data_IF_550779335345
#
_entry.id   IF_550779335345
#
_cell.length_a   1.000
_cell.length_b   1.000
_cell.length_c   1.000
_cell.angle_alpha   90.00
_cell.angle_beta   90.00
_cell.angle_gamma   90.00
#
_symmetry.space_group_name_H-M   'P 1'
#
loop_
_entity.id
_entity.type
_entity.pdbx_description
1 polymer ?
#
# COMPACT_ATOMS: atom_id res chain seq x y z
N UNK A 1 99.86 -4.15 13.73
CA UNK A 1 99.51 -4.06 12.35
C UNK A 1 98.64 -5.91 12.42
N UNK A 2 97.09 -5.41 11.64
CA UNK A 2 96.22 -4.45 11.78
C UNK A 2 94.87 -5.76 12.27
N UNK A 3 93.99 -4.74 12.95
CA UNK A 3 92.69 -5.71 12.38
C UNK A 3 91.83 -5.45 11.11
N UNK A 4 91.09 -6.38 10.69
CA UNK A 4 90.31 -5.85 10.46
C UNK A 4 88.65 -7.08 10.95
N UNK A 5 87.65 -6.59 11.04
CA UNK A 5 86.02 -6.63 11.12
C UNK A 5 85.34 -8.53 11.38
N UNK A 6 84.16 -8.19 11.76
CA UNK A 6 82.92 -9.43 12.02
C UNK A 6 82.30 -8.87 10.88
N UNK A 7 81.69 -10.47 10.40
CA UNK A 7 80.34 -10.25 9.34
C UNK A 7 79.27 -11.17 10.28
N UNK A 8 77.79 -10.15 10.07
CA UNK A 8 77.04 -10.40 10.19
C UNK A 8 76.20 -11.35 9.64
N UNK A 9 75.60 -12.38 10.16
CA UNK A 9 74.25 -12.70 9.20
C UNK A 9 73.33 -14.00 10.13
N UNK A 10 72.61 -13.49 10.67
CA UNK A 10 70.97 -14.18 11.54
C UNK A 10 70.75 -14.69 10.32
N UNK A 11 69.50 -15.99 10.19
CA UNK A 11 68.26 -16.60 9.29
C UNK A 11 67.46 -17.10 10.23
N UNK A 12 66.59 -16.08 10.85
CA UNK A 12 65.77 -16.47 11.05
C UNK A 12 64.41 -17.57 10.82
N UNK A 13 63.62 -18.43 11.78
CA UNK A 13 62.72 -19.27 11.30
C UNK A 13 61.36 -18.18 11.00
N UNK A 14 61.11 -19.33 9.59
CA UNK A 14 60.26 -18.60 8.99
C UNK A 14 58.60 -18.94 9.65
N UNK A 15 57.48 -17.61 10.00
CA UNK A 15 56.20 -18.08 10.59
C UNK A 15 55.41 -18.01 9.49
N UNK A 16 53.97 -18.73 10.08
CA UNK A 16 53.07 -18.87 8.68
C UNK A 16 52.68 -17.71 8.51
N UNK A 17 52.14 -17.10 7.22
CA UNK A 17 51.46 -15.88 6.44
C UNK A 17 50.09 -16.78 6.42
N UNK A 18 49.64 -15.90 7.28
CA UNK A 18 48.05 -16.28 7.84
C UNK A 18 47.51 -15.08 6.34
N UNK A 19 46.75 -15.84 5.28
CA UNK A 19 46.21 -14.92 4.44
C UNK A 19 45.07 -14.64 4.65
N UNK A 20 45.08 -13.13 5.43
CA UNK A 20 44.26 -12.31 5.11
C UNK A 20 43.40 -12.16 3.93
N UNK A 21 42.27 -12.76 3.47
CA UNK A 21 41.30 -13.10 2.50
C UNK A 21 40.22 -11.53 2.55
N UNK A 22 41.01 -10.19 2.12
CA UNK A 22 40.24 -9.18 2.26
C UNK A 22 38.94 -9.41 0.90
N UNK A 23 38.04 -9.81 0.73
CA UNK A 23 36.86 -9.74 -0.22
C UNK A 23 36.46 -8.83 -0.02
N UNK A 24 36.80 -7.83 -1.19
CA UNK A 24 36.12 -6.47 -1.22
C UNK A 24 34.38 -7.04 -1.76
N UNK A 25 33.56 -6.61 -1.37
CA UNK A 25 32.27 -6.98 -1.35
C UNK A 25 32.00 -6.74 -2.91
N UNK A 26 31.73 -7.95 -3.74
CA UNK A 26 31.37 -8.44 -5.29
C UNK A 26 30.13 -6.71 -5.67
N UNK A 27 30.87 -5.72 -6.54
CA UNK A 27 29.36 -4.97 -6.78
C UNK A 27 28.30 -5.55 -6.84
N UNK A 28 27.67 -6.69 -7.19
CA UNK A 28 26.53 -6.69 -7.13
C UNK A 28 25.91 -7.22 -5.68
N UNK A 29 26.83 -7.67 -4.39
CA UNK A 29 26.38 -7.41 -3.19
C UNK A 29 26.44 -5.69 -2.59
N UNK A 30 27.22 -4.92 -2.98
CA UNK A 30 27.08 -3.71 -2.76
C UNK A 30 25.77 -2.96 -3.17
N UNK A 31 25.56 -3.45 -4.63
CA UNK A 31 24.07 -2.50 -5.23
C UNK A 31 22.99 -3.40 -4.52
N UNK A 32 22.84 -4.48 -4.35
CA UNK A 32 21.64 -5.22 -3.41
C UNK A 32 21.41 -4.35 -2.20
N UNK A 33 22.77 -4.04 -1.30
CA UNK A 33 22.36 -3.74 -0.05
C UNK A 33 22.03 -2.08 -0.45
N UNK A 34 22.76 -1.41 -1.33
CA UNK A 34 22.14 0.02 -1.57
C UNK A 34 20.78 -0.15 -1.78
N UNK A 35 20.21 -0.98 -3.00
CA UNK A 35 18.73 -1.07 -3.36
C UNK A 35 17.97 -1.65 -1.77
N UNK A 36 18.67 -2.75 -0.78
CA UNK A 36 17.50 -2.68 0.24
C UNK A 36 17.64 -1.45 1.19
N UNK A 37 18.55 -0.75 1.61
CA UNK A 37 18.56 0.18 2.12
C UNK A 37 17.62 1.52 1.91
N UNK A 38 17.76 1.84 0.39
CA UNK A 38 16.66 2.88 -0.44
C UNK A 38 15.08 1.87 -0.26
N UNK A 39 15.09 0.98 -0.98
CA UNK A 39 13.87 0.25 -0.02
C UNK A 39 13.01 0.90 1.43
N UNK A 40 14.19 0.20 2.47
CA UNK A 40 13.61 0.60 3.69
C UNK A 40 13.16 1.76 4.20
N UNK A 41 14.15 2.82 3.19
CA UNK A 41 14.06 4.58 3.36
C UNK A 41 12.65 5.09 3.10
N UNK A 42 12.42 4.44 1.83
CA UNK A 42 11.01 4.76 1.06
C UNK A 42 9.78 4.26 1.97
N UNK A 43 10.01 2.93 2.35
CA UNK A 43 8.92 2.79 3.38
C UNK A 43 8.35 2.95 5.00
N UNK A 44 9.77 3.44 5.18
CA UNK A 44 9.69 4.50 6.47
C UNK A 44 9.25 5.97 6.33
N UNK A 45 9.52 6.22 5.03
CA UNK A 45 9.22 7.45 4.45
C UNK A 45 7.69 7.75 4.13
N UNK A 46 7.13 6.61 3.85
CA UNK A 46 5.32 6.23 3.22
C UNK A 46 4.73 5.73 4.64
N UNK A 47 5.41 5.18 5.73
CA UNK A 47 4.70 5.11 6.62
C UNK A 47 4.65 6.07 7.34
N UNK A 48 5.43 7.41 7.11
CA UNK A 48 5.40 8.83 8.38
C UNK A 48 4.69 9.21 7.70
N UNK A 49 4.09 9.62 6.18
CA UNK A 49 3.27 10.39 5.58
C UNK A 49 2.08 9.63 6.29
N UNK A 50 1.44 8.23 6.65
CA UNK A 50 0.20 7.78 6.80
C UNK A 50 0.27 8.28 8.53
N UNK A 51 1.02 8.22 9.25
CA UNK A 51 0.93 8.68 10.42
C UNK A 51 0.79 9.95 10.99
N UNK A 52 1.14 11.06 9.88
CA UNK A 52 1.12 12.48 9.83
C UNK A 52 0.02 12.68 9.80
N UNK A 53 -0.94 11.80 8.60
CA UNK A 53 -2.39 12.31 7.91
C UNK A 53 -3.10 11.44 8.27
N UNK A 54 -3.16 10.67 8.94
CA UNK A 54 -4.03 9.85 9.99
C UNK A 54 -4.47 10.21 11.21
N UNK A 55 -5.61 9.50 12.03
CA UNK A 55 -6.54 9.95 13.25
C UNK A 55 -6.01 9.05 14.29
N UNK A 56 -5.58 7.90 13.94
CA UNK A 56 -5.16 7.10 15.03
C UNK A 56 -3.74 6.19 13.97
N UNK A 57 -3.14 5.45 14.96
CA UNK A 57 -1.85 4.51 14.88
C UNK A 57 -2.50 3.15 13.96
N UNK A 58 -3.97 2.63 14.19
CA UNK A 58 -4.88 1.57 13.59
C UNK A 58 -4.94 2.62 12.26
N UNK A 59 -5.66 3.75 11.99
CA UNK A 59 -5.96 4.00 10.51
C UNK A 59 -4.44 4.12 9.81
N UNK A 60 -3.15 4.83 10.37
CA UNK A 60 -2.12 4.90 9.65
C UNK A 60 -2.03 3.91 8.97
N UNK A 61 -1.73 2.56 9.92
CA UNK A 61 -1.25 1.55 9.48
C UNK A 61 -2.08 0.48 8.65
N UNK A 62 -3.38 0.93 8.33
CA UNK A 62 -4.59 0.12 7.99
C UNK A 62 -4.84 1.05 6.26
N UNK A 63 -4.37 2.71 6.35
CA UNK A 63 -4.30 2.72 5.19
C UNK A 63 -2.95 3.38 4.46
N UNK A 64 -1.44 2.86 5.20
CA UNK A 64 -0.70 2.38 4.73
C UNK A 64 -0.31 1.05 3.40
N UNK A 65 -0.69 -0.07 4.36
CA UNK A 65 -1.24 -1.57 3.77
C UNK A 65 -2.09 -1.60 2.53
N UNK A 66 -2.90 -0.70 2.63
CA UNK A 66 -4.24 -0.48 1.56
C UNK A 66 -3.69 0.36 0.57
N UNK A 67 -2.89 1.33 1.06
CA UNK A 67 -2.03 2.18 -0.26
C UNK A 67 -1.36 0.99 -1.06
N UNK A 68 -0.31 0.46 -0.57
CA UNK A 68 0.50 -0.45 -0.92
C UNK A 68 -0.18 -1.88 -1.71
N UNK A 69 -1.44 -2.33 -1.51
CA UNK A 69 -1.85 -3.22 -2.13
C UNK A 69 -2.66 -2.42 -3.14
N UNK A 70 -2.86 -1.53 -3.00
CA UNK A 70 -4.09 -0.60 -4.04
C UNK A 70 -2.47 -1.01 -5.38
N UNK A 71 -1.15 -0.14 -5.29
CA UNK A 71 -0.67 -0.13 -5.62
C UNK A 71 -0.57 -1.20 -7.13
N UNK A 72 -0.01 -2.21 -5.55
CA UNK A 72 0.35 -3.69 -6.40
C UNK A 72 -0.93 -4.37 -7.43
N UNK A 73 -1.82 -3.49 -7.45
CA UNK A 73 -3.12 -4.24 -8.37
C UNK A 73 -2.88 -3.03 -9.50
N UNK A 74 -2.12 -2.03 -9.80
CA UNK A 74 -2.12 -1.19 -10.80
C UNK A 74 -3.08 -0.65 -11.17
N UNK A 75 -3.91 -0.41 -10.14
CA UNK A 75 -5.56 0.66 -10.41
C UNK A 75 -5.15 1.92 -10.70
N UNK A 76 -3.95 2.70 -10.22
CA UNK A 76 -3.38 3.81 -10.99
C UNK A 76 -2.83 3.76 -12.40
N UNK A 77 -2.40 2.74 -13.13
CA UNK A 77 -1.88 2.61 -14.30
C UNK A 77 -2.86 2.58 -14.98
N UNK A 78 -4.59 2.11 -14.75
CA UNK A 78 -5.30 2.07 -15.50
C UNK A 78 -6.42 3.45 -15.57
N UNK A 79 -6.57 3.59 -14.55
CA UNK A 79 -7.46 4.63 -14.45
C UNK A 79 -6.42 6.15 -13.79
N UNK A 80 -6.45 7.11 -14.63
CA UNK A 80 -5.72 8.18 -14.12
C UNK A 80 -5.98 8.90 -12.98
N UNK A 81 -5.14 8.97 -11.88
CA UNK A 81 -5.10 10.41 -10.70
C UNK A 81 -4.33 11.36 -10.72
N UNK A 82 -4.40 12.24 -11.00
CA UNK A 82 -3.13 13.17 -11.15
C UNK A 82 -3.14 13.88 -9.57
N UNK A 83 -3.18 13.87 -8.45
CA UNK A 83 -3.45 14.11 -7.23
C UNK A 83 -2.50 12.67 -6.13
N UNK A 84 -1.66 13.32 -4.97
CA UNK A 84 -0.99 12.07 -4.85
C UNK A 84 -2.17 10.84 -4.14
N UNK A 85 -1.22 9.96 -4.29
CA UNK A 85 -2.48 8.22 -4.38
C UNK A 85 -2.61 7.94 -3.42
N UNK A 86 -1.65 8.91 -2.06
CA UNK A 86 -1.74 8.33 -0.64
C UNK A 86 -2.79 9.24 -0.32
N UNK A 87 -3.53 9.55 -0.30
CA UNK A 87 -4.69 10.93 -0.16
C UNK A 87 -5.98 9.78 -0.38
N UNK A 88 -6.10 9.05 -1.07
CA UNK A 88 -7.24 7.77 -1.64
C UNK A 88 -7.16 7.35 -0.20
N UNK A 89 -6.26 6.69 0.44
CA UNK A 89 -6.55 5.50 1.81
C UNK A 89 -6.46 6.71 2.79
N UNK A 90 -5.79 7.96 2.87
CA UNK A 90 -6.04 8.94 3.66
C UNK A 90 -7.44 9.24 3.57
N UNK A 91 -8.02 9.62 2.89
CA UNK A 91 -9.60 9.94 2.75
C UNK A 91 -10.64 8.66 3.29
N UNK A 92 -10.24 7.63 3.35
CA UNK A 92 -10.80 6.78 3.91
C UNK A 92 -11.30 6.39 4.75
N UNK A 93 -9.63 6.35 5.58
CA UNK A 93 -9.35 6.45 6.90
C UNK A 93 -10.09 7.99 7.73
N UNK A 94 -9.88 8.73 7.34
CA UNK A 94 -10.56 10.09 7.52
C UNK A 94 -12.45 9.87 7.67
N UNK A 95 -13.13 9.14 6.64
CA UNK A 95 -14.43 8.72 6.50
C UNK A 95 -14.86 7.79 8.20
N UNK A 96 -13.72 6.95 8.16
CA UNK A 96 -14.09 5.66 8.73
C UNK A 96 -13.88 5.96 10.47
N UNK A 97 -12.96 6.97 10.57
CA UNK A 97 -12.70 7.50 11.58
C UNK A 97 -13.28 8.32 12.57
N UNK A 98 -14.03 9.32 11.72
CA UNK A 98 -14.82 10.08 11.65
C UNK A 98 -16.70 9.69 12.15
N UNK A 99 -16.99 8.53 11.34
CA UNK A 99 -18.17 7.78 11.64
C UNK A 99 -18.21 6.71 13.08
N UNK A 100 -16.23 6.45 13.64
CA UNK A 100 -16.16 6.02 14.78
C UNK A 100 -16.23 4.34 14.66
N UNK A 101 -16.37 3.90 13.33
CA UNK A 101 -15.87 2.46 12.53
C UNK A 101 -15.16 1.50 13.39
N UNK A 102 -14.87 0.07 14.26
CA UNK A 102 -14.39 -0.40 14.59
C UNK A 102 -12.81 -0.78 13.86
N UNK A 103 -11.83 -0.73 14.09
CA UNK A 103 -10.88 -1.16 13.17
C UNK A 103 -11.22 -2.53 12.29
N UNK A 104 -11.44 -3.04 12.96
CA UNK A 104 -11.87 -5.02 12.61
C UNK A 104 -12.65 -4.10 10.91
N UNK A 105 -13.97 -3.72 11.34
CA UNK A 105 -14.87 -3.72 10.70
C UNK A 105 -14.39 -2.77 9.42
N UNK A 106 -13.67 -1.62 9.35
CA UNK A 106 -12.29 -0.95 8.62
C UNK A 106 -11.59 -2.17 8.10
N UNK A 107 -10.55 -2.88 8.39
CA UNK A 107 -9.99 -3.85 7.82
C UNK A 107 -10.64 -4.56 6.66
N UNK A 108 -11.58 -5.34 7.45
CA UNK A 108 -12.71 -6.34 6.56
C UNK A 108 -13.40 -5.34 5.63
N UNK A 109 -13.71 -3.96 5.53
CA UNK A 109 -14.40 -3.17 4.41
C UNK A 109 -12.99 -3.16 3.45
N UNK A 110 -12.07 -2.48 3.63
CA UNK A 110 -10.61 -2.44 3.18
C UNK A 110 -10.53 -3.83 2.43
N UNK A 111 -10.42 -4.96 2.95
CA UNK A 111 -9.98 -6.25 2.26
C UNK A 111 -11.05 -6.30 1.07
N UNK A 112 -12.42 -6.53 1.21
CA UNK A 112 -13.30 -6.42 0.77
C UNK A 112 -13.87 -6.00 -0.89
N UNK A 113 -13.09 -4.38 -0.18
CA UNK A 113 -12.86 -3.60 -1.43
C UNK A 113 -11.05 -3.97 -2.23
N UNK A 114 -10.27 -4.04 -1.82
CA UNK A 114 -9.60 -4.82 -2.65
C UNK A 114 -9.77 -6.10 -3.39
N UNK A 115 -10.87 -6.91 -3.20
CA UNK A 115 -10.82 -8.04 -3.59
C UNK A 115 -11.95 -7.44 -4.67
N UNK A 116 -12.91 -6.82 -4.23
CA UNK A 116 -13.86 -6.20 -5.55
C UNK A 116 -13.02 -6.00 -6.95
N UNK A 117 -12.18 -4.80 -6.14
CA UNK A 117 -11.17 -3.94 -7.27
C UNK A 117 -10.73 -5.10 -7.96
N UNK A 118 -9.98 -5.85 -7.59
CA UNK A 118 -9.28 -7.20 -8.24
C UNK A 118 -9.85 -7.64 -9.10
N UNK A 119 -11.13 -7.95 -8.64
CA UNK A 119 -12.52 -8.93 -9.73
C UNK A 119 -12.78 -8.38 -10.26
N UNK A 120 -12.93 -7.13 -10.66
CA UNK A 120 -13.35 -6.20 -11.68
C UNK A 120 -12.21 -5.95 -13.00
N UNK A 121 -12.68 -6.51 -14.52
CA UNK A 121 -12.22 -6.66 -15.28
C UNK A 121 -11.52 -4.91 -15.55
N UNK A 122 -10.62 -5.22 -16.16
CA UNK A 122 -9.89 -3.99 -16.69
C UNK A 122 -10.36 -2.68 -17.27
N UNK A 123 -11.11 -3.67 -18.33
CA UNK A 123 -11.89 -2.62 -19.34
C UNK A 123 -12.90 -2.25 -18.64
N UNK A 124 -13.43 -2.57 -17.68
CA UNK A 124 -14.79 -2.19 -16.96
C UNK A 124 -13.87 -1.21 -16.15
N UNK A 125 -13.15 -1.39 -15.15
CA UNK A 125 -12.26 -0.42 -14.66
C UNK A 125 -12.16 0.92 -15.38
N UNK A 126 -11.64 0.90 -16.85
CA UNK A 126 -11.40 1.90 -17.66
C UNK A 126 -12.70 2.93 -17.46
N UNK A 127 -13.48 1.70 -18.24
CA UNK A 127 -14.60 2.52 -18.16
C UNK A 127 -15.68 2.87 -17.28
N UNK A 128 -15.36 2.55 -15.88
CA UNK A 128 -15.73 3.43 -14.75
C UNK A 128 -14.85 4.27 -14.05
N UNK A 129 -13.56 4.62 -14.85
CA UNK A 129 -12.66 5.32 -14.42
C UNK A 129 -13.47 6.64 -15.45
N UNK A 130 -13.81 6.90 -16.60
CA UNK A 130 -14.19 7.63 -17.28
C UNK A 130 -15.45 7.97 -16.62
N UNK A 131 -16.23 7.51 -16.43
CA UNK A 131 -17.32 7.48 -15.58
C UNK A 131 -17.75 8.63 -14.04
N UNK A 132 -16.70 8.06 -13.68
CA UNK A 132 -16.47 8.71 -12.13
C UNK A 132 -15.15 9.31 -12.13
N UNK A 133 -14.88 9.66 -13.19
CA UNK A 133 -13.77 11.14 -13.44
C UNK A 133 -12.20 10.51 -13.26
N UNK A 134 -12.33 9.97 -12.22
CA UNK A 134 -10.86 8.90 -11.68
C UNK A 134 -10.76 8.09 -10.77
N UNK A 135 -9.44 7.27 -10.85
CA UNK A 135 -9.24 6.29 -9.96
C UNK A 135 -9.47 6.44 -7.89
N UNK A 136 -10.26 7.82 -7.54
CA UNK A 136 -10.40 8.24 -6.54
C UNK A 136 -11.68 7.69 -5.87
N UNK A 137 -12.50 8.33 -7.13
CA UNK A 137 -14.01 7.63 -7.42
C UNK A 137 -14.01 6.18 -7.44
N UNK A 138 -13.39 5.33 -8.33
CA UNK A 138 -13.45 4.07 -8.45
C UNK A 138 -12.91 3.76 -6.90
N UNK A 139 -11.56 3.77 -6.49
CA UNK A 139 -11.89 2.88 -4.99
C UNK A 139 -12.29 3.30 -3.80
N UNK A 140 -12.83 4.73 -4.24
CA UNK A 140 -13.69 5.19 -2.93
C UNK A 140 -15.06 4.27 -2.55
N UNK A 141 -15.64 4.39 -4.13
CA UNK A 141 -17.09 3.73 -4.18
C UNK A 141 -17.25 2.16 -4.01
N UNK A 142 -16.00 1.35 -4.40
CA UNK A 142 -15.70 0.36 -4.01
C UNK A 142 -16.12 -0.31 -2.84
N UNK A 143 -15.00 0.76 -2.18
CA UNK A 143 -14.76 0.78 -0.70
C UNK A 143 -16.26 0.94 0.39
N UNK A 144 -17.31 1.80 -0.70
CA UNK A 144 -18.50 1.84 -0.22
C UNK A 144 -19.61 0.80 -0.37
N UNK A 145 -19.36 0.42 -1.58
CA UNK A 145 -20.25 -0.88 -1.45
C UNK A 145 -20.06 -2.31 -0.63
N UNK A 146 -18.25 -2.34 -0.23
CA UNK A 146 -17.68 -2.88 0.78
C UNK A 146 -18.60 -2.90 2.45
N UNK A 147 -18.23 -1.54 2.28
CA UNK A 147 -18.88 -1.54 3.88
C UNK A 147 -20.52 -1.36 3.97
N UNK A 148 -21.24 -1.07 2.94
CA UNK A 148 -22.47 -1.08 2.50
C UNK A 148 -22.76 -2.81 2.97
N UNK A 149 -22.23 -3.70 2.52
CA UNK A 149 -22.35 -5.40 2.45
C UNK A 149 -22.20 -5.42 3.84
N UNK A 150 -20.99 -5.31 4.86
CA UNK A 150 -20.49 -5.66 5.99
C UNK A 150 -21.56 -5.15 7.12
N UNK A 151 -21.60 -3.69 6.64
CA UNK A 151 -21.75 -2.82 8.38
C UNK A 151 -23.47 -2.53 8.23
N UNK A 152 -24.69 -3.24 7.52
CA UNK A 152 -25.41 -2.91 7.68
C UNK A 152 -25.90 -1.27 7.61
N UNK A 153 -25.28 -0.63 6.38
CA UNK A 153 -25.65 0.84 6.14
C UNK A 153 -25.39 1.73 7.73
N UNK A 154 -24.11 1.50 8.49
CA UNK A 154 -23.75 2.86 9.43
C UNK A 154 -23.09 3.98 8.52
N UNK A 155 -22.80 4.15 7.38
CA UNK A 155 -22.76 5.22 7.14
C UNK A 155 -23.08 5.16 5.50
N UNK A 156 -23.96 5.84 5.47
CA UNK A 156 -25.06 5.97 4.11
C UNK A 156 -24.51 6.82 3.15
N UNK A 157 -24.83 6.64 2.21
CA UNK A 157 -24.99 7.30 0.72
C UNK A 157 -24.33 8.36 0.82
N UNK A 158 -25.39 8.93 1.42
CA UNK A 158 -25.52 10.95 1.61
C UNK A 158 -24.60 11.49 2.65
N UNK A 159 -23.95 10.42 3.47
CA UNK A 159 -22.31 11.06 4.30
C UNK A 159 -21.30 11.07 3.49
N UNK A 160 -21.41 9.74 2.66
CA UNK A 160 -20.12 9.77 2.04
C UNK A 160 -20.02 10.71 0.34
N UNK A 161 -21.14 10.80 0.48
CA UNK A 161 -21.82 12.49 -0.48
C UNK A 161 -21.01 13.76 0.04
N UNK A 162 -21.56 14.06 1.13
CA UNK A 162 -21.30 15.53 1.99
C UNK A 162 -19.42 15.17 2.07
N UNK A 163 -19.07 14.13 2.13
CA UNK A 163 -17.83 14.31 2.88
C UNK A 163 -16.91 14.37 2.04
N UNK A 164 -16.98 13.36 0.49
CA UNK A 164 -16.74 13.33 -0.59
C UNK A 164 -17.28 13.78 -1.68
N UNK A 165 -18.15 13.00 -2.11
CA UNK A 165 -19.17 13.16 -3.22
C UNK A 165 -18.99 14.28 -4.57
N UNK A 166 -19.51 15.39 -3.31
CA UNK A 166 -19.93 16.69 -4.01
C UNK A 166 -18.65 17.36 -4.41
N UNK A 167 -17.73 16.94 -4.72
CA UNK A 167 -16.60 17.46 -5.17
C UNK A 167 -16.57 16.64 -6.55
N UNK A 168 -17.18 15.89 -6.63
CA UNK A 168 -17.08 15.09 -7.89
C UNK A 168 -18.50 14.31 -8.73
N UNK A 169 -19.43 14.43 -8.04
CA UNK A 169 -20.62 14.28 -8.73
C UNK A 169 -21.64 15.65 -8.24
N UNK A 170 -22.66 15.92 -9.00
CA UNK A 170 -23.31 16.84 -9.00
C UNK A 170 -24.32 16.98 -8.10
N UNK A 171 -25.21 15.71 -7.51
CA UNK A 171 -25.70 15.32 -6.57
C UNK A 171 -25.81 14.04 -6.32
N UNK A 172 -26.59 13.45 -5.08
CA UNK A 172 -26.63 12.28 -4.31
C UNK A 172 -26.95 11.37 -5.83
N UNK A 173 -28.01 11.31 -6.15
CA UNK A 173 -28.24 10.61 -7.07
C UNK A 173 -27.79 10.09 -8.43
N UNK A 174 -26.66 11.67 -9.13
CA UNK A 174 -25.65 11.01 -9.78
C UNK A 174 -24.57 10.14 -9.11
N UNK A 175 -24.23 10.43 -8.17
CA UNK A 175 -23.22 9.64 -6.92
C UNK A 175 -23.94 7.99 -6.99
N UNK A 176 -25.44 7.95 -6.71
CA UNK A 176 -25.68 6.49 -6.65
C UNK A 176 -25.83 6.19 -8.16
N UNK A 177 -26.03 6.80 -9.38
CA UNK A 177 -26.25 6.02 -10.37
C UNK A 177 -24.15 5.67 -10.20
N UNK A 178 -23.56 6.01 -10.82
CA UNK A 178 -22.23 5.55 -10.21
C UNK A 178 -21.72 4.64 -9.85
N UNK A 179 -22.73 4.59 -8.21
CA UNK A 179 -22.20 3.29 -7.60
C UNK A 179 -22.93 1.76 -8.10
N UNK A 180 -24.53 2.50 -8.28
CA UNK A 180 -24.57 1.27 -9.21
C UNK A 180 -24.12 0.72 -10.36
N UNK A 181 -23.46 1.72 -11.07
CA UNK A 181 -22.65 0.81 -12.50
C UNK A 181 -21.59 0.19 -11.68
N UNK A 182 -21.03 0.76 -10.65
CA UNK A 182 -19.56 -0.54 -9.85
C UNK A 182 -20.42 -1.53 -10.05
N UNK A 183 -21.85 -1.33 -8.83
CA UNK A 183 -22.47 -2.62 -8.59
C UNK A 183 -22.96 -3.73 -9.88
N UNK A 184 -23.33 -3.31 -10.90
CA UNK A 184 -24.12 -3.90 -11.64
C UNK A 184 -23.21 -4.27 -13.15
N UNK A 185 -21.97 -3.69 -13.19
CA UNK A 185 -20.79 -3.54 -14.12
C UNK A 185 -20.04 -4.05 -13.99
N UNK A 186 -19.45 -3.77 -12.62
CA UNK A 186 -17.72 -3.99 -12.48
C UNK A 186 -18.40 -5.42 -10.79
N UNK A 187 -19.31 -5.74 -10.63
CA UNK A 187 -19.58 -6.64 -9.98
C UNK A 187 -20.42 -8.05 -10.26
N UNK A 188 -21.04 -7.77 -11.74
CA UNK A 188 -22.15 -8.12 -12.28
C UNK A 188 -23.13 -8.79 -10.85
N UNK A 189 -23.68 -7.50 -10.05
CA UNK A 189 -24.54 -8.06 -9.09
C UNK A 189 -24.02 -8.89 -7.91
N UNK A 190 -23.14 -8.97 -7.77
CA UNK A 190 -22.24 -10.40 -6.40
C UNK A 190 -21.36 -9.16 -6.07
N UNK A 191 -22.06 -9.08 -4.54
CA UNK A 191 -21.47 -8.55 -3.24
C UNK A 191 -20.64 -9.64 -2.48
N UNK A 192 -21.21 -11.02 -2.94
CA UNK A 192 -20.50 -11.91 -1.79
C UNK A 192 -18.85 -12.42 -2.19
N UNK A 193 -18.44 -13.03 -0.94
CA UNK A 193 -16.79 -12.86 -1.35
C UNK A 193 -16.79 -13.82 -0.47
N UNK A 194 -15.52 -15.03 -1.13
CA UNK A 194 -15.24 -16.19 -0.31
C UNK A 194 -14.54 -15.46 1.25
N UNK A 195 -14.94 -15.94 2.28
CA UNK A 195 -14.35 -15.27 3.50
C UNK A 195 -12.87 -15.79 3.98
N UNK A 196 -12.17 -16.96 3.15
CA UNK A 196 -10.77 -17.28 2.52
C UNK A 196 -10.18 -16.47 2.49
N UNK A 197 -10.55 -15.49 1.21
CA UNK A 197 -9.89 -14.45 0.59
C UNK A 197 -9.60 -13.47 1.08
N UNK A 198 -10.87 -12.95 2.09
CA UNK A 198 -10.88 -11.66 2.79
C UNK A 198 -10.18 -11.89 4.25
N UNK A 199 -9.61 -13.09 4.60
CA UNK A 199 -8.50 -13.37 5.87
C UNK A 199 -7.56 -13.30 5.27
N UNK A 200 -7.37 -13.53 4.06
CA UNK A 200 -6.03 -13.26 3.29
C UNK A 200 -5.79 -12.07 3.42
N UNK A 201 -6.51 -10.74 2.82
CA UNK A 201 -6.16 -9.38 2.99
C UNK A 201 -6.60 -8.74 4.34
N UNK A 202 -6.55 -9.58 5.15
CA UNK A 202 -7.10 -8.68 6.49
C UNK A 202 -5.74 -8.67 6.96
N UNK A 203 -5.09 -10.44 6.82
CA UNK A 203 -3.95 -10.65 7.12
C UNK A 203 -2.88 -9.14 6.76
N UNK A 204 -2.99 -8.97 5.43
CA UNK A 204 -1.99 -8.23 4.91
C UNK A 204 -1.87 -6.95 5.49
N UNK A 205 -3.20 -6.60 5.66
CA UNK A 205 -4.01 -5.26 5.60
C UNK A 205 -3.44 -4.91 7.40
N UNK A 206 -3.26 -6.02 8.38
CA UNK A 206 -2.77 -5.68 9.61
C UNK A 206 -1.34 -6.00 10.18
N UNK A 207 -0.80 -6.48 8.83
CA UNK A 207 0.98 -6.78 8.98
C UNK A 207 1.83 -5.46 9.36
N UNK A 208 2.97 -5.69 10.09
CA UNK A 208 3.71 -4.87 10.19
C UNK A 208 4.07 -4.04 8.94
N UNK A 209 4.45 -2.94 8.57
CA UNK A 209 5.46 -2.40 7.10
C UNK A 209 6.61 -3.23 7.61
N UNK A 210 7.04 -3.64 6.67
CA UNK A 210 8.66 -5.14 6.38
C UNK A 210 9.48 -3.53 5.84
#
# INVERSE_FOLDING_TARGET
MPLPSPSSSSSDAAAPQVAVNGGHPSAAAAAAVADDYQRKKRIQGDYAYFVKNTYSKQCALLGYNFHALLCGLGIYDLIPYDQDTRLVSVTLMYIFYKYQLHPCDIALNLATALIYLQDTPSDVLRELGELGHNAFNVVVYHTYLAHAWNDDVTIKLKDWYNEVGRLYFPSVAAMNDFVWAIFSKGRGFHLFVEERRVGRYVKKLCSLPM
#
